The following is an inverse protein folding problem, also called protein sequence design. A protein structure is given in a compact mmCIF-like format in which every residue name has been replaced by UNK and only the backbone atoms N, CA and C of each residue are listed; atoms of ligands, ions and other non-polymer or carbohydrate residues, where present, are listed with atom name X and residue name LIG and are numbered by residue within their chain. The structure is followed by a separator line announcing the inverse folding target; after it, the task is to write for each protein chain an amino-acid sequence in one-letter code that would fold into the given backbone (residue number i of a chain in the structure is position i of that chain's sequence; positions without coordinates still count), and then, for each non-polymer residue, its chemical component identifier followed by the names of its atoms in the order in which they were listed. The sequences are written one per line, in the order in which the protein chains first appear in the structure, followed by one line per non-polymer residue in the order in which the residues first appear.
data_IF_263361840834
#
_entry.id   IF_263361840834
#
_cell.length_a   1.000
_cell.length_b   1.000
_cell.length_c   1.000
_cell.angle_alpha   90.00
_cell.angle_beta   90.00
_cell.angle_gamma   90.00
#
_symmetry.space_group_name_H-M   'P 1'
#
loop_
_entity.id
_entity.type
_entity.pdbx_description
1 polymer ?
#
# COMPACT_ATOMS: atom_id res chain seq x y z
N UNK A 1 44.67 -8.74 -65.92
CA UNK A 1 45.07 -7.48 -65.72
C UNK A 1 43.40 -7.42 -65.77
N UNK A 2 42.64 -6.44 -64.90
CA UNK A 2 43.42 -5.65 -63.84
C UNK A 2 41.99 -5.92 -62.64
N UNK A 3 42.90 -6.10 -61.57
CA UNK A 3 42.54 -6.11 -60.29
C UNK A 3 42.06 -4.82 -59.89
N UNK A 4 40.67 -4.06 -59.48
CA UNK A 4 40.55 -3.51 -58.88
C UNK A 4 39.95 -3.31 -57.25
N UNK A 5 41.24 -2.84 -56.68
CA UNK A 5 41.11 -2.46 -54.92
C UNK A 5 40.92 -0.99 -54.79
N UNK A 6 40.33 -1.05 -53.40
CA UNK A 6 40.02 -0.35 -52.67
C UNK A 6 38.70 0.75 -52.86
N UNK A 7 38.02 0.72 -51.53
CA UNK A 7 38.30 1.70 -50.37
C UNK A 7 37.84 0.90 -48.77
N UNK A 8 37.82 0.18 -48.10
CA UNK A 8 36.76 0.41 -46.92
C UNK A 8 36.86 1.94 -46.17
N UNK A 9 35.11 2.07 -46.03
CA UNK A 9 34.50 2.86 -45.20
C UNK A 9 35.08 2.94 -43.88
N UNK A 10 35.37 2.91 -43.11
CA UNK A 10 35.51 3.26 -41.73
C UNK A 10 34.83 3.86 -41.73
N UNK A 11 33.62 3.74 -41.10
CA UNK A 11 32.87 4.39 -40.13
C UNK A 11 33.15 4.15 -38.47
N UNK A 12 33.84 5.11 -38.10
CA UNK A 12 33.82 5.23 -36.37
C UNK A 12 32.51 5.80 -35.78
N UNK A 13 31.84 4.59 -35.47
CA UNK A 13 30.85 5.23 -34.58
C UNK A 13 31.28 4.69 -33.59
N UNK A 14 31.88 6.20 -32.45
CA UNK A 14 31.90 6.12 -31.51
C UNK A 14 30.84 6.13 -30.74
N UNK A 15 30.67 4.72 -29.88
CA UNK A 15 29.96 4.01 -29.25
C UNK A 15 30.32 5.15 -27.88
N UNK A 16 29.86 6.63 -27.31
CA UNK A 16 29.93 6.97 -26.27
C UNK A 16 28.88 6.79 -25.44
N UNK A 17 29.53 5.31 -24.41
CA UNK A 17 29.40 4.98 -23.05
C UNK A 17 30.26 5.47 -22.16
N UNK A 18 28.91 6.54 -22.16
CA UNK A 18 29.74 6.82 -20.67
C UNK A 18 29.60 5.91 -19.21
N UNK A 19 30.80 6.07 -18.73
CA UNK A 19 30.85 5.13 -17.53
C UNK A 19 30.12 6.06 -16.68
N UNK A 20 29.08 4.62 -16.57
CA UNK A 20 28.26 4.70 -15.11
C UNK A 20 29.09 4.86 -13.85
N UNK A 21 29.00 5.60 -13.71
CA UNK A 21 29.70 6.18 -11.66
C UNK A 21 28.92 5.19 -10.83
N UNK A 22 30.10 4.38 -9.61
CA UNK A 22 29.94 3.36 -9.17
C UNK A 22 28.56 4.31 -8.18
N UNK A 23 27.27 3.67 -7.85
CA UNK A 23 26.51 4.61 -7.01
C UNK A 23 27.42 4.14 -5.96
N UNK A 24 26.98 5.48 -5.07
CA UNK A 24 27.78 5.57 -3.38
C UNK A 24 27.16 4.78 -2.23
N UNK A 25 27.53 4.13 -1.68
CA UNK A 25 27.18 2.94 -0.77
C UNK A 25 26.44 3.93 0.09
N UNK A 26 25.21 3.62 0.82
CA UNK A 26 24.27 3.86 0.85
C UNK A 26 25.02 4.40 2.31
N UNK A 27 24.27 5.53 2.47
CA UNK A 27 25.01 6.15 3.90
C UNK A 27 24.15 5.21 5.25
N UNK A 28 25.27 5.41 6.26
CA UNK A 28 24.82 4.77 7.39
C UNK A 28 23.60 5.26 8.04
N UNK A 29 22.08 4.57 8.40
CA UNK A 29 21.03 5.17 9.52
C UNK A 29 21.48 6.13 10.16
N UNK A 30 21.44 7.10 10.44
CA UNK A 30 21.51 7.83 12.05
C UNK A 30 21.34 6.59 13.01
N UNK A 31 22.37 6.66 13.70
CA UNK A 31 21.92 6.12 15.46
C UNK A 31 20.42 6.32 15.94
N UNK A 32 19.81 5.92 16.21
CA UNK A 32 18.59 5.93 17.22
C UNK A 32 19.14 6.58 18.26
N UNK A 33 18.57 8.20 18.58
CA UNK A 33 18.69 9.12 20.00
C UNK A 33 18.81 7.80 21.55
N UNK A 34 20.29 8.16 22.18
CA UNK A 34 19.71 7.63 23.73
C UNK A 34 18.30 8.46 24.12
N UNK A 35 18.07 7.56 24.82
CA UNK A 35 16.80 7.53 25.34
C UNK A 35 17.11 8.47 26.59
N UNK A 36 16.59 9.97 26.10
CA UNK A 36 16.47 10.83 27.67
C UNK A 36 16.35 10.60 28.56
N UNK A 37 16.93 10.37 29.86
CA UNK A 37 16.56 10.17 31.16
C UNK A 37 16.63 11.33 31.72
N UNK A 38 15.87 11.34 32.68
CA UNK A 38 15.75 12.84 33.59
C UNK A 38 14.91 14.01 33.06
N UNK A 39 13.80 14.70 34.37
CA UNK A 39 13.59 14.52 35.39
C UNK A 39 12.40 15.69 35.91
N UNK A 40 11.98 16.15 36.33
CA UNK A 40 10.87 16.43 37.13
C UNK A 40 9.60 17.39 36.31
N UNK A 41 8.54 16.58 36.27
CA UNK A 41 7.29 17.69 36.31
C UNK A 41 6.83 18.87 37.31
N UNK A 42 7.47 19.89 36.95
CA UNK A 42 6.91 21.02 37.42
C UNK A 42 5.85 21.40 36.92
N UNK A 43 5.10 21.57 38.87
CA UNK A 43 3.80 22.38 38.40
C UNK A 43 3.56 23.90 37.99
N UNK A 44 2.10 23.27 37.33
CA UNK A 44 1.11 24.36 36.70
C UNK A 44 0.17 23.64 36.55
N UNK A 45 -0.85 22.96 37.16
CA UNK A 45 -2.03 23.24 37.46
C UNK A 45 -2.92 24.53 37.31
N UNK A 46 -3.57 25.26 36.19
CA UNK A 46 -3.81 26.12 36.66
C UNK A 46 -5.27 25.89 37.75
N UNK A 47 -5.20 26.75 38.91
CA UNK A 47 -5.88 27.08 39.88
C UNK A 47 -7.19 28.07 39.10
N UNK A 48 -8.14 27.78 38.54
CA UNK A 48 -8.88 28.32 38.55
C UNK A 48 -10.53 27.59 37.34
N UNK A 49 -11.10 26.88 37.86
CA UNK A 49 -12.44 26.06 37.58
C UNK A 49 -12.97 25.74 39.16
N UNK A 50 -14.04 26.47 39.70
CA UNK A 50 -14.91 26.34 40.59
C UNK A 50 -16.15 26.04 40.04
N UNK A 51 -15.59 24.28 40.11
CA UNK A 51 -17.37 23.66 39.39
C UNK A 51 -17.14 22.67 40.83
N UNK A 52 -18.44 23.49 41.14
CA UNK A 52 -19.18 22.56 42.67
C UNK A 52 -19.15 21.60 42.78
N UNK A 53 -18.54 20.61 43.36
CA UNK A 53 -18.37 19.69 43.28
C UNK A 53 -19.45 18.67 44.68
N UNK A 54 -20.80 18.62 43.75
CA UNK A 54 -21.68 17.89 44.27
C UNK A 54 -21.47 16.79 45.13
N UNK A 55 -21.63 16.76 46.40
CA UNK A 55 -21.72 15.97 47.95
C UNK A 55 -21.78 14.20 47.34
N UNK A 56 -21.20 13.69 47.17
CA UNK A 56 -21.15 12.11 46.36
C UNK A 56 -21.09 11.77 47.61
N UNK A 57 -22.12 11.19 48.16
CA UNK A 57 -22.95 10.41 49.00
C UNK A 57 -21.74 8.77 49.49
N UNK A 58 -21.32 8.61 50.25
CA UNK A 58 -20.47 7.62 50.79
C UNK A 58 -21.40 6.28 50.65
N UNK A 59 -20.61 5.96 49.75
CA UNK A 59 -21.47 4.53 48.87
C UNK A 59 -20.33 3.43 50.07
N UNK A 60 -20.77 2.96 50.97
CA UNK A 60 -20.39 1.47 51.18
C UNK A 60 -19.43 0.96 50.53
N UNK A 61 -18.19 0.59 50.94
CA UNK A 61 -17.13 0.03 50.10
C UNK A 61 -17.25 -1.40 50.37
N UNK A 62 -17.97 -2.11 49.41
CA UNK A 62 -17.87 -3.29 49.17
C UNK A 62 -17.30 -4.06 47.89
N UNK A 63 -16.39 -4.36 48.76
CA UNK A 63 -14.89 -5.11 47.91
C UNK A 63 -15.16 -5.43 46.55
N UNK A 64 -15.52 -4.59 45.67
CA UNK A 64 -15.68 -5.12 43.97
C UNK A 64 -14.72 -6.27 43.67
N UNK A 65 -14.74 -7.46 43.45
CA UNK A 65 -13.84 -8.49 43.30
C UNK A 65 -13.09 -8.27 41.90
N UNK A 66 -11.78 -7.42 41.19
CA UNK A 66 -11.43 -7.23 40.59
C UNK A 66 -11.58 -8.60 39.75
N UNK A 67 -12.40 -8.75 38.89
CA UNK A 67 -13.01 -10.30 38.09
C UNK A 67 -11.97 -10.19 37.32
N UNK A 68 -10.57 -10.37 36.87
CA UNK A 68 -9.45 -10.36 35.87
C UNK A 68 -9.75 -11.61 35.46
N UNK A 69 -9.43 -11.67 33.86
CA UNK A 69 -9.55 -12.52 33.23
C UNK A 69 -9.16 -13.98 33.75
N UNK A 70 -8.83 -15.06 33.65
CA UNK A 70 -7.73 -16.56 33.80
C UNK A 70 -6.11 -15.94 33.35
N UNK A 71 -5.70 -14.99 32.48
CA UNK A 71 -4.67 -14.31 32.52
C UNK A 71 -4.27 -12.90 33.03
N UNK A 72 -5.42 -12.50 34.07
CA UNK A 72 -5.10 -11.31 34.71
C UNK A 72 -5.10 -9.82 34.29
N UNK A 73 -5.67 -9.89 32.95
CA UNK A 73 -6.24 -8.41 32.59
C UNK A 73 -6.78 -7.84 32.68
N UNK A 74 -6.98 -6.76 32.95
CA UNK A 74 -8.67 -5.79 33.12
C UNK A 74 -9.24 -5.82 31.75
N UNK A 75 -9.84 -6.39 31.37
CA UNK A 75 -10.76 -7.46 30.46
C UNK A 75 -12.12 -6.36 30.21
N UNK A 76 -12.56 -5.37 29.32
CA UNK A 76 -14.17 -5.49 28.97
C UNK A 76 -14.45 -6.71 28.81
N UNK A 77 -15.87 -6.79 29.29
CA UNK A 77 -16.98 -7.93 28.75
C UNK A 77 -16.94 -8.54 27.92
N UNK A 78 -16.62 -9.81 28.04
CA UNK A 78 -17.26 -10.52 26.14
C UNK A 78 -17.82 -9.83 25.41
N UNK A 79 -19.26 -9.66 26.22
CA UNK A 79 -20.56 -9.16 25.28
C UNK A 79 -20.24 -7.76 24.54
N UNK A 80 -19.33 -7.02 25.40
CA UNK A 80 -19.06 -5.53 24.84
C UNK A 80 -17.55 -6.04 23.47
N UNK A 81 -17.46 -6.64 23.21
CA UNK A 81 -16.51 -6.93 21.85
C UNK A 81 -17.59 -7.18 21.16
N UNK A 82 -17.83 -6.46 19.85
CA UNK A 82 -18.58 -6.60 19.08
C UNK A 82 -18.03 -8.03 18.34
N UNK A 83 -18.39 -8.89 18.12
CA UNK A 83 -18.24 -9.69 17.05
C UNK A 83 -18.11 -9.23 16.04
N UNK A 84 -17.33 -8.88 15.26
CA UNK A 84 -16.77 -8.66 13.96
C UNK A 84 -16.57 -9.57 13.50
N UNK A 85 -17.14 -10.58 13.18
CA UNK A 85 -16.61 -11.61 11.84
C UNK A 85 -16.62 -10.51 10.79
N UNK A 86 -16.11 -10.05 10.04
CA UNK A 86 -15.59 -9.34 9.02
C UNK A 86 -15.14 -10.51 8.17
N UNK A 87 -16.20 -10.79 7.12
CA UNK A 87 -16.38 -11.84 6.42
C UNK A 87 -15.05 -12.03 5.92
N UNK A 88 -14.38 -12.75 5.34
CA UNK A 88 -12.65 -12.70 4.56
C UNK A 88 -13.16 -12.69 3.37
N UNK A 89 -12.90 -11.27 2.96
CA UNK A 89 -12.93 -11.13 1.32
C UNK A 89 -12.75 -11.54 0.72
N UNK A 90 -13.48 -12.98 -0.27
CA UNK A 90 -12.73 -13.68 -1.18
C UNK A 90 -12.25 -13.16 -2.22
N UNK A 91 -11.20 -14.14 -2.21
CA UNK A 91 -10.05 -14.16 -3.44
C UNK A 91 -10.69 -14.47 -4.22
N UNK A 92 -10.10 -13.85 -5.65
CA UNK A 92 -10.30 -14.24 -7.24
C UNK A 92 -8.93 -14.96 -7.74
N UNK A 93 -8.53 -15.36 -7.09
CA UNK A 93 -7.04 -16.28 -7.82
C UNK A 93 -7.03 -16.09 -9.22
N UNK A 94 -6.09 -14.96 -9.53
CA UNK A 94 -6.02 -14.89 -10.87
C UNK A 94 -4.34 -15.80 -11.23
N UNK A 95 -4.60 -16.72 -11.83
CA UNK A 95 -2.95 -17.29 -12.34
C UNK A 95 -2.62 -16.76 -14.06
N UNK A 96 -1.44 -16.25 -13.61
CA UNK A 96 -0.68 -15.25 -15.09
C UNK A 96 0.86 -15.56 -14.85
N UNK A 97 1.29 -15.78 -15.82
CA UNK A 97 2.67 -15.62 -15.72
C UNK A 97 3.55 -14.11 -16.19
N UNK A 98 4.89 -14.03 -16.07
CA UNK A 98 5.04 -12.84 -15.32
C UNK A 98 5.55 -11.90 -17.06
N UNK A 99 5.03 -12.69 -18.13
CA UNK A 99 5.87 -12.47 -19.90
C UNK A 99 4.63 -11.58 -19.94
N UNK A 100 3.32 -12.32 -20.10
CA UNK A 100 2.22 -11.71 -20.33
C UNK A 100 1.59 -10.68 -20.00
N UNK A 101 2.67 -10.20 -18.75
CA UNK A 101 1.79 -8.77 -18.63
C UNK A 101 2.53 -7.76 -19.54
N UNK A 102 2.10 -7.21 -20.14
CA UNK A 102 1.94 -6.12 -21.09
C UNK A 102 1.02 -4.88 -21.10
N UNK A 103 1.36 -3.73 -20.99
CA UNK A 103 0.41 -2.61 -21.55
C UNK A 103 -0.88 -2.80 -22.33
N UNK A 104 -0.31 -3.51 -23.67
CA UNK A 104 -0.86 -4.23 -24.62
C UNK A 104 -2.20 -4.97 -24.86
N UNK A 105 -1.98 -5.87 -23.54
CA UNK A 105 -2.91 -6.88 -23.09
C UNK A 105 -3.87 -6.21 -22.34
N UNK A 106 -4.80 -5.80 -23.18
CA UNK A 106 -6.18 -5.16 -22.34
C UNK A 106 -7.01 -6.31 -21.95
N UNK A 107 -7.48 -6.95 -22.64
CA UNK A 107 -8.47 -8.30 -21.28
C UNK A 107 -7.63 -8.53 -20.44
N UNK A 108 -6.09 -9.12 -20.22
CA UNK A 108 -5.62 -9.67 -18.99
C UNK A 108 -5.45 -8.42 -17.85
N UNK A 109 -5.29 -7.22 -18.23
CA UNK A 109 -5.41 -6.02 -17.51
C UNK A 109 -6.58 -5.80 -16.78
N UNK A 110 -7.78 -5.80 -17.75
CA UNK A 110 -9.00 -5.57 -17.54
C UNK A 110 -9.50 -6.12 -16.00
N UNK A 111 -9.00 -7.77 -15.84
CA UNK A 111 -9.44 -8.64 -15.02
C UNK A 111 -8.35 -8.20 -13.42
N UNK A 112 -7.61 -7.44 -13.17
CA UNK A 112 -7.06 -6.44 -12.39
C UNK A 112 -7.47 -5.11 -12.11
N UNK A 113 -9.01 -4.83 -12.67
CA UNK A 113 -9.53 -3.91 -12.47
C UNK A 113 -11.27 -3.73 -11.76
N UNK A 114 -11.43 -3.29 -10.71
CA UNK A 114 -12.97 -3.30 -10.42
C UNK A 114 -13.52 -2.66 -11.21
N UNK A 115 -14.86 -2.78 -10.75
CA UNK A 115 -16.12 -2.40 -11.67
C UNK A 115 -16.15 -1.05 -11.92
N UNK A 116 -15.60 0.08 -11.09
CA UNK A 116 -15.30 1.37 -11.14
C UNK A 116 -14.01 2.10 -11.85
N UNK A 117 -12.88 0.61 -12.41
CA UNK A 117 -11.65 0.72 -12.76
C UNK A 117 -10.64 1.14 -12.08
N UNK A 118 -10.78 0.93 -10.73
CA UNK A 118 -9.51 0.97 -9.94
C UNK A 118 -8.81 -0.46 -9.94
N UNK A 119 -7.46 -0.25 -9.53
CA UNK A 119 -6.75 -1.08 -9.43
C UNK A 119 -7.07 -2.51 -8.27
N UNK A 120 -7.37 -3.45 -8.49
CA UNK A 120 -7.48 -4.48 -7.53
C UNK A 120 -5.98 -4.70 -6.34
N UNK A 121 -6.66 -4.73 -4.91
CA UNK A 121 -5.28 -4.92 -4.53
C UNK A 121 -4.50 -6.31 -4.27
N UNK A 122 -3.23 -6.86 -4.48
CA UNK A 122 -2.95 -7.74 -3.99
C UNK A 122 -3.57 -8.95 -3.10
N UNK A 123 -4.37 -8.85 -2.25
CA UNK A 123 -5.09 -9.85 -1.44
C UNK A 123 -6.41 -10.30 -1.59
N UNK A 124 -6.69 -9.24 -2.58
CA UNK A 124 -8.11 -9.64 -3.89
C UNK A 124 -7.64 -10.58 -5.07
N UNK A 125 -6.66 -10.11 -5.54
CA UNK A 125 -6.05 -11.33 -6.62
C UNK A 125 -5.53 -12.11 -6.33
N UNK A 126 -4.97 -12.03 -5.14
CA UNK A 126 -4.06 -13.47 -4.81
C UNK A 126 -2.62 -13.46 -5.64
N UNK A 127 -2.38 -13.09 -6.40
CA UNK A 127 -1.03 -13.04 -7.10
C UNK A 127 0.81 -12.40 -6.52
N UNK A 128 1.61 -13.35 -6.91
CA UNK A 128 2.54 -13.03 -6.12
C UNK A 128 3.04 -11.54 -6.57
N UNK A 129 4.24 -10.56 -5.58
CA UNK A 129 4.07 -9.48 -5.31
C UNK A 129 5.02 -8.61 -6.68
N UNK A 130 5.61 -9.27 -7.30
CA UNK A 130 6.34 -9.49 -8.85
C UNK A 130 5.24 -9.20 -9.32
N UNK A 131 4.15 -10.10 -9.70
CA UNK A 131 3.27 -10.18 -10.82
C UNK A 131 2.49 -8.94 -10.92
N UNK A 132 2.36 -8.88 -9.14
CA UNK A 132 1.06 -6.90 -9.38
C UNK A 132 1.89 -5.60 -9.69
N UNK A 133 3.41 -5.93 -9.11
CA UNK A 133 3.98 -4.91 -9.17
C UNK A 133 4.18 -4.45 -10.60
N UNK A 134 4.30 -5.14 -11.63
CA UNK A 134 4.44 -5.22 -13.17
C UNK A 134 3.49 -5.47 -13.70
N UNK A 135 1.91 -5.49 -12.98
CA UNK A 135 0.42 -5.26 -13.36
C UNK A 135 0.51 -3.86 -13.31
N UNK A 136 0.16 -3.63 -11.99
CA UNK A 136 -0.02 -1.66 -11.74
C UNK A 136 1.22 -1.35 -12.55
N UNK A 137 2.43 -1.23 -13.00
CA UNK A 137 3.09 -0.67 -14.06
C UNK A 137 2.64 -0.31 -15.33
N UNK A 138 2.07 -1.75 -15.91
CA UNK A 138 0.83 -2.16 -16.75
C UNK A 138 -0.16 -1.25 -17.13
N UNK A 139 -0.88 -1.43 -16.11
CA UNK A 139 -1.80 -0.72 -15.96
C UNK A 139 -1.89 0.63 -16.02
N UNK A 140 -1.17 0.98 -15.35
CA UNK A 140 -0.73 3.00 -15.74
C UNK A 140 -0.26 3.18 -16.70
N UNK A 141 0.75 2.71 -17.48
CA UNK A 141 1.27 2.52 -18.78
C UNK A 141 -0.06 2.63 -19.87
N UNK A 142 -0.77 1.43 -19.72
CA UNK A 142 -1.81 1.33 -20.65
C UNK A 142 -3.42 2.63 -20.37
N UNK A 143 -3.63 3.51 -19.08
CA UNK A 143 -4.40 4.44 -18.51
C UNK A 143 -3.86 6.00 -19.26
N UNK A 144 -2.41 5.83 -19.64
CA UNK A 144 -2.10 7.04 -20.02
C UNK A 144 -1.90 6.97 -21.48
N UNK A 145 -2.21 5.70 -22.44
CA UNK A 145 -2.31 5.89 -23.70
C UNK A 145 -3.81 5.68 -23.86
N UNK A 146 -4.94 6.03 -23.09
CA UNK A 146 -6.47 5.97 -23.00
C UNK A 146 -6.54 4.76 -23.73
N UNK A 147 -6.02 3.68 -23.24
CA UNK A 147 -6.60 2.05 -23.52
C UNK A 147 -7.27 1.20 -22.17
N UNK A 148 -7.38 1.68 -21.20
CA UNK A 148 -8.02 1.27 -19.66
C UNK A 148 -8.55 2.93 -19.47
N UNK A 149 -9.76 2.66 -18.25
CA UNK A 149 -10.58 3.89 -17.70
C UNK A 149 -9.85 4.54 -16.30
N UNK A 150 -10.18 5.40 -16.11
CA UNK A 150 -9.21 6.07 -14.80
C UNK A 150 -9.99 5.96 -13.65
N UNK A 151 -11.87 7.00 -14.45
CA UNK A 151 -12.73 7.07 -13.74
C UNK A 151 -14.39 5.88 -13.65
N UNK A 152 -15.13 5.97 -12.91
CA UNK A 152 -16.13 5.21 -12.95
C UNK A 152 -17.05 5.63 -13.92
N UNK A 153 -17.03 7.10 -14.22
CA UNK A 153 -17.88 7.19 -15.33
C UNK A 153 -17.37 6.73 -16.95
N UNK A 154 -16.07 6.68 -16.95
CA UNK A 154 -15.80 6.27 -18.59
C UNK A 154 -15.74 4.73 -18.41
N UNK A 155 -15.43 3.80 -16.85
CA UNK A 155 -16.28 2.63 -17.30
C UNK A 155 -17.70 2.19 -17.58
N UNK A 156 -18.59 3.07 -17.02
CA UNK A 156 -20.02 2.94 -17.41
C UNK A 156 -20.55 3.55 -18.80
N UNK A 157 -19.82 4.31 -19.36
CA UNK A 157 -19.94 4.72 -20.33
C UNK A 157 -19.42 3.89 -21.72
N UNK A 158 -18.37 2.97 -21.38
CA UNK A 158 -17.71 2.01 -22.74
C UNK A 158 -18.39 0.54 -22.05
N UNK A 159 -19.22 0.56 -20.67
CA UNK A 159 -20.24 -0.66 -20.82
C UNK A 159 -21.25 -0.63 -21.64
N UNK A 160 -22.08 0.30 -21.29
CA UNK A 160 -23.59 1.01 -22.37
C UNK A 160 -23.26 1.00 -23.70
N UNK A 161 -22.04 1.44 -24.24
CA UNK A 161 -21.78 1.07 -25.95
C UNK A 161 -21.93 -0.63 -26.44
N UNK A 162 -21.74 -1.31 -25.50
CA UNK A 162 -21.48 -2.73 -25.86
C UNK A 162 -22.66 -3.23 -25.01
N UNK A 163 -23.79 -3.13 -24.91
CA UNK A 163 -24.91 -3.83 -24.96
C UNK A 163 -26.14 -3.08 -25.76
N UNK A 164 -25.78 -2.30 -27.05
CA UNK A 164 -26.54 -2.21 -27.78
C UNK A 164 -25.66 -2.85 -29.17
#
# INVERSE_FOLDING_TARGET
MSEQETTPVEESAENSTSPSQPNPPAAPKPAAPPKSSQSAKSSRYNDDDDDDYDDYEDYDDEEEEEELDARGRFGVPSDYVPSTQRGRSRRIHIDIKLEDLHYKNIPLLTRFLDTRGRILSRRKTGVSAKIQRKAVTAIKRARHLALLPYTAEHTRVTRLKKRG
#
